data_IF_243977884242
#
_entry.id   IF_243977884242
#
_cell.length_a   1.000
_cell.length_b   1.000
_cell.length_c   1.000
_cell.angle_alpha   90.00
_cell.angle_beta   90.00
_cell.angle_gamma   90.00
#
_symmetry.space_group_name_H-M   'P 1'
#
loop_
_entity.id
_entity.type
_entity.pdbx_description
1 polymer ?
#
# COMPACT_ATOMS: atom_id res chain seq x y z
N UNK A 1 -60.51 -48.82 6.77
CA UNK A 1 -60.11 -49.77 5.47
C UNK A 1 -58.84 -48.96 4.78
N UNK A 2 -57.52 -49.03 5.09
CA UNK A 2 -56.54 -49.40 4.52
C UNK A 2 -56.07 -48.81 2.77
N UNK A 3 -55.36 -48.43 2.78
CA UNK A 3 -53.87 -48.54 2.64
C UNK A 3 -53.10 -47.88 1.92
N UNK A 4 -51.94 -47.23 2.13
CA UNK A 4 -50.45 -46.39 1.42
C UNK A 4 -50.01 -45.36 1.90
N UNK A 5 -49.39 -45.31 2.72
CA UNK A 5 -48.37 -44.56 2.98
C UNK A 5 -47.58 -45.38 3.75
N UNK A 6 -46.41 -46.03 3.11
CA UNK A 6 -45.50 -47.04 3.58
C UNK A 6 -44.40 -45.90 3.66
N UNK A 7 -43.55 -46.09 4.19
CA UNK A 7 -41.74 -46.23 4.80
C UNK A 7 -41.15 -44.33 4.40
N UNK A 8 -40.68 -43.66 5.27
CA UNK A 8 -39.08 -43.31 5.30
C UNK A 8 -39.23 -42.82 7.23
N UNK A 9 -39.30 -44.10 7.43
CA UNK A 9 -38.89 -43.37 8.62
C UNK A 9 -37.34 -43.20 9.07
N UNK A 10 -37.17 -42.71 9.23
CA UNK A 10 -35.41 -42.28 9.80
C UNK A 10 -35.61 -42.65 11.71
N UNK A 11 -34.92 -43.91 11.39
CA UNK A 11 -34.72 -44.16 12.79
C UNK A 11 -33.10 -43.88 12.97
N UNK A 12 -33.25 -42.53 13.62
CA UNK A 12 -31.86 -42.35 14.53
C UNK A 12 -31.89 -42.52 15.55
N UNK A 13 -31.28 -43.76 15.66
CA UNK A 13 -31.01 -44.15 17.00
C UNK A 13 -30.12 -43.21 18.11
N UNK A 14 -30.54 -43.07 19.33
CA UNK A 14 -29.96 -42.21 20.29
C UNK A 14 -28.04 -42.65 20.31
N UNK A 15 -27.65 -43.74 20.10
CA UNK A 15 -26.24 -44.25 20.35
C UNK A 15 -25.75 -43.31 18.91
N UNK A 16 -26.30 -43.26 17.83
CA UNK A 16 -25.78 -42.67 16.43
C UNK A 16 -26.05 -40.59 16.53
N UNK A 17 -26.85 -40.29 17.14
CA UNK A 17 -26.63 -38.91 18.00
C UNK A 17 -25.58 -38.52 18.78
N UNK A 18 -25.63 -39.73 19.63
CA UNK A 18 -24.30 -39.66 20.81
C UNK A 18 -22.63 -39.28 19.80
N UNK A 19 -23.17 -40.56 19.21
CA UNK A 19 -21.27 -40.44 18.06
C UNK A 19 -21.27 -39.20 17.51
N UNK A 20 -21.97 -38.91 16.73
CA UNK A 20 -22.31 -37.30 16.05
C UNK A 20 -21.65 -36.07 16.72
N UNK A 21 -22.14 -36.05 18.00
CA UNK A 21 -21.81 -34.93 19.30
C UNK A 21 -20.46 -35.08 19.30
N UNK A 22 -19.74 -36.80 20.14
CA UNK A 22 -18.73 -36.58 20.38
C UNK A 22 -18.04 -36.29 19.24
N UNK A 23 -18.07 -36.57 17.77
CA UNK A 23 -17.18 -36.43 16.89
C UNK A 23 -17.04 -34.83 16.61
N UNK A 24 -18.24 -34.29 16.56
CA UNK A 24 -18.16 -32.69 16.30
C UNK A 24 -17.44 -32.25 17.76
N UNK A 25 -17.52 -32.80 19.13
CA UNK A 25 -16.55 -31.89 19.94
C UNK A 25 -15.24 -32.56 19.83
N UNK A 26 -14.95 -33.45 19.42
CA UNK A 26 -13.44 -33.62 18.96
C UNK A 26 -12.75 -33.04 17.81
N UNK A 27 -13.62 -32.42 16.77
CA UNK A 27 -12.95 -31.35 15.74
C UNK A 27 -13.02 -30.37 16.26
N UNK A 28 -13.63 -29.80 17.03
CA UNK A 28 -13.62 -28.39 18.00
C UNK A 28 -12.46 -28.58 19.03
N UNK A 29 -12.31 -29.41 19.42
CA UNK A 29 -11.21 -29.40 20.25
C UNK A 29 -10.27 -29.09 19.50
N UNK A 30 -9.47 -29.59 18.26
CA UNK A 30 -8.61 -29.50 18.06
C UNK A 30 -8.22 -28.28 16.72
N UNK A 31 -9.28 -27.58 16.87
CA UNK A 31 -9.05 -26.14 16.75
C UNK A 31 -8.17 -24.98 17.12
N UNK A 32 -7.96 -25.91 18.53
CA UNK A 32 -7.15 -24.80 19.50
C UNK A 32 -6.16 -24.78 19.58
N UNK A 33 -5.40 -24.92 18.69
CA UNK A 33 -3.90 -24.85 18.40
C UNK A 33 -3.54 -23.65 19.17
N UNK A 34 -2.38 -23.84 20.58
CA UNK A 34 -1.95 -22.86 21.20
C UNK A 34 -1.28 -21.71 20.60
N UNK A 35 -1.61 -20.92 19.71
CA UNK A 35 -1.27 -19.58 19.48
C UNK A 35 -0.59 -19.44 20.04
N UNK A 36 1.08 -19.19 19.71
CA UNK A 36 2.08 -18.72 20.57
C UNK A 36 2.02 -17.49 20.98
N UNK A 37 1.69 -17.10 22.44
CA UNK A 37 0.79 -16.16 23.16
C UNK A 37 2.01 -14.60 22.94
N UNK A 38 3.52 -15.18 22.32
CA UNK A 38 3.78 -13.74 21.82
C UNK A 38 4.22 -14.61 20.19
N UNK A 39 3.93 -13.30 19.19
CA UNK A 39 4.99 -13.42 18.16
C UNK A 39 6.17 -13.33 18.06
N UNK A 40 7.11 -14.36 17.39
CA UNK A 40 8.40 -13.53 17.42
C UNK A 40 8.78 -12.94 16.12
N UNK A 41 9.83 -11.73 16.11
CA UNK A 41 10.15 -11.39 15.49
C UNK A 41 10.55 -12.20 14.03
N UNK A 42 10.67 -12.77 12.89
CA UNK A 42 11.48 -13.32 12.20
C UNK A 42 12.49 -13.19 12.03
N UNK A 43 13.65 -13.68 11.97
CA UNK A 43 15.14 -13.62 11.94
C UNK A 43 15.06 -12.76 10.25
N UNK A 44 15.87 -11.08 10.69
CA UNK A 44 16.66 -10.69 9.82
C UNK A 44 17.73 -11.61 8.82
N UNK A 45 17.38 -12.10 7.59
CA UNK A 45 18.15 -12.65 6.36
C UNK A 45 18.41 -11.25 5.34
N UNK A 46 19.31 -10.49 5.99
CA UNK A 46 19.70 -9.42 5.42
C UNK A 46 21.13 -9.73 4.48
N UNK A 47 20.99 -9.21 3.10
CA UNK A 47 22.99 -9.22 2.44
C UNK A 47 23.58 -8.29 3.56
N UNK A 48 25.02 -9.33 4.11
CA UNK A 48 25.67 -8.16 5.04
C UNK A 48 26.85 -7.81 3.84
N UNK A 49 26.67 -6.42 3.62
CA UNK A 49 27.58 -5.52 2.90
C UNK A 49 28.58 -4.84 3.76
N UNK A 50 29.56 -4.24 3.10
CA UNK A 50 30.28 -3.46 3.51
C UNK A 50 29.73 -2.05 3.83
N UNK A 51 30.37 -0.59 4.56
CA UNK A 51 30.01 0.55 4.55
C UNK A 51 30.14 1.10 2.94
N UNK A 52 31.42 0.64 2.61
CA UNK A 52 32.09 1.42 1.55
C UNK A 52 31.12 0.97 0.32
N UNK A 53 30.81 -0.50 -0.05
CA UNK A 53 29.86 -0.68 -1.13
C UNK A 53 28.39 -0.58 -0.79
N UNK A 54 28.04 -0.24 0.33
CA UNK A 54 26.39 0.37 0.82
C UNK A 54 26.39 1.66 0.38
N UNK A 55 27.54 2.44 0.70
CA UNK A 55 27.72 4.48 0.19
C UNK A 55 27.95 4.03 -1.78
N UNK A 56 28.10 2.68 -2.12
CA UNK A 56 28.10 2.85 -3.69
C UNK A 56 26.89 2.41 -4.17
N UNK A 57 25.81 1.92 -3.56
CA UNK A 57 24.63 1.08 -4.01
C UNK A 57 23.72 1.83 -4.84
N UNK A 58 22.96 2.06 -5.67
CA UNK A 58 21.75 2.32 -6.20
C UNK A 58 20.45 2.01 -4.75
N UNK A 59 19.63 2.57 -4.89
CA UNK A 59 18.21 2.45 -4.30
C UNK A 59 17.77 1.01 -5.28
N UNK A 60 17.67 0.79 -6.18
CA UNK A 60 16.72 -0.48 -6.63
C UNK A 60 17.43 -1.78 -6.85
N UNK A 61 19.55 -1.62 -6.39
CA UNK A 61 19.78 -2.12 -5.97
C UNK A 61 19.76 -2.85 -4.38
N UNK A 62 19.55 -2.15 -3.70
CA UNK A 62 19.55 -1.98 -2.16
C UNK A 62 18.34 -3.10 -1.83
N UNK A 63 16.57 -2.35 -2.97
CA UNK A 63 16.03 -3.28 -2.84
C UNK A 63 15.50 -4.98 -3.09
N UNK A 64 16.23 -4.86 -4.40
CA UNK A 64 16.66 -5.89 -4.95
C UNK A 64 17.05 -7.22 -4.32
N UNK A 65 18.38 -6.57 -3.25
CA UNK A 65 18.88 -7.61 -2.12
C UNK A 65 18.01 -8.08 -1.10
N UNK A 66 16.94 -6.98 -1.12
CA UNK A 66 16.36 -7.69 0.24
C UNK A 66 15.27 -8.44 -0.13
N UNK A 67 15.76 -9.38 1.21
CA UNK A 67 14.52 -11.09 1.30
C UNK A 67 13.16 -10.85 1.38
N UNK A 68 13.33 -10.04 2.01
CA UNK A 68 11.85 -9.08 2.97
C UNK A 68 10.97 -8.53 1.91
N UNK A 69 11.32 -8.12 1.48
CA UNK A 69 10.67 -6.88 -0.47
C UNK A 69 10.39 -7.89 -0.48
N UNK A 70 11.47 -8.90 -1.83
CA UNK A 70 10.85 -9.72 -2.40
C UNK A 70 9.88 -10.84 -1.74
N UNK A 71 9.58 -10.91 -0.29
CA UNK A 71 8.45 -11.75 -0.08
C UNK A 71 7.25 -10.94 0.26
N UNK A 72 7.00 -9.51 0.10
CA UNK A 72 6.22 -8.87 0.16
C UNK A 72 5.68 -8.14 -1.20
N UNK A 73 6.52 -8.49 -1.76
CA UNK A 73 6.41 -8.07 -3.63
C UNK A 73 5.20 -9.57 -4.02
N UNK A 74 6.04 -10.49 -3.61
CA UNK A 74 5.38 -12.14 -4.09
C UNK A 74 4.18 -12.25 -3.44
N UNK A 75 4.02 -11.80 -1.75
CA UNK A 75 2.78 -11.85 -1.81
C UNK A 75 1.44 -10.79 -2.24
N UNK A 76 2.10 -10.00 -2.58
CA UNK A 76 1.06 -8.95 -3.62
C UNK A 76 0.84 -9.46 -4.84
N UNK A 77 1.59 -9.61 -5.58
CA UNK A 77 1.68 -10.67 -6.87
C UNK A 77 0.85 -11.89 -6.67
N UNK A 78 0.82 -12.65 -5.77
CA UNK A 78 -0.20 -13.45 -5.16
C UNK A 78 -1.18 -13.23 -5.18
N UNK A 79 -1.33 -12.39 -4.17
CA UNK A 79 -2.93 -12.34 -3.63
C UNK A 79 -3.77 -11.35 -4.98
N UNK A 80 -3.23 -10.79 -5.79
CA UNK A 80 -3.80 -10.12 -7.13
C UNK A 80 -4.24 -11.14 -7.51
N UNK A 81 -3.36 -12.10 -7.86
CA UNK A 81 -3.69 -13.68 -8.64
C UNK A 81 -4.80 -13.88 -8.15
N UNK A 82 -5.68 -14.00 -7.00
CA UNK A 82 -6.76 -14.40 -6.59
C UNK A 82 -7.74 -14.08 -6.73
N UNK A 83 -7.75 -12.61 -7.62
CA UNK A 83 -8.93 -11.95 -7.99
C UNK A 83 -9.80 -12.89 -9.29
N UNK A 84 -11.11 -13.11 -9.01
CA UNK A 84 -11.49 -13.76 -9.66
C UNK A 84 -11.82 -13.41 -11.08
N UNK A 85 -12.37 -12.10 -11.47
CA UNK A 85 -12.52 -11.30 -12.82
C UNK A 85 -11.18 -11.57 -13.25
N UNK A 86 -11.10 -11.86 -14.46
CA UNK A 86 -9.51 -12.16 -15.34
C UNK A 86 -9.47 -10.85 -16.28
N UNK A 87 -9.82 -9.80 -16.01
CA UNK A 87 -9.49 -8.49 -16.45
C UNK A 87 -9.53 -7.80 -15.94
N UNK A 88 -9.59 -7.40 -14.27
CA UNK A 88 -9.71 -6.88 -13.15
C UNK A 88 -8.06 -7.48 -12.42
N UNK A 89 -7.85 -8.73 -12.49
CA UNK A 89 -6.98 -9.59 -11.95
C UNK A 89 -5.52 -9.21 -13.29
N UNK A 90 -5.84 -9.42 -14.47
CA UNK A 90 -4.73 -8.91 -14.84
C UNK A 90 -4.57 -7.66 -15.27
N UNK A 91 -5.33 -6.52 -15.29
CA UNK A 91 -4.59 -5.37 -15.03
C UNK A 91 -4.01 -4.97 -13.75
N UNK A 92 -4.21 -5.66 -12.39
CA UNK A 92 -4.19 -5.41 -11.54
C UNK A 92 -2.58 -5.64 -11.10
N UNK A 93 -2.09 -6.98 -11.99
CA UNK A 93 -1.17 -7.68 -11.46
C UNK A 93 0.02 -6.90 -13.02
N UNK A 94 -0.44 -6.33 -13.98
CA UNK A 94 0.33 -6.16 -14.59
C UNK A 94 0.46 -4.29 -14.27
N UNK A 95 -0.32 -3.87 -13.47
CA UNK A 95 0.10 -2.38 -12.95
C UNK A 95 1.07 -3.05 -11.88
N UNK A 96 0.96 -3.61 -10.99
CA UNK A 96 1.99 -4.29 -10.13
C UNK A 96 3.58 -4.48 -10.69
N UNK A 97 3.73 -5.10 -11.71
CA UNK A 97 4.80 -5.01 -12.61
C UNK A 97 5.15 -4.18 -13.61
N UNK A 98 4.68 -3.10 -13.68
CA UNK A 98 4.91 -1.82 -14.38
C UNK A 98 4.21 -0.87 -14.25
N UNK A 99 4.05 -0.21 -13.18
CA UNK A 99 3.52 0.92 -12.39
C UNK A 99 4.24 1.99 -13.58
N UNK A 100 3.87 2.08 -14.58
CA UNK A 100 3.79 3.06 -15.58
C UNK A 100 2.93 3.89 -15.64
N UNK A 101 3.40 5.64 -15.74
CA UNK A 101 1.99 6.56 -15.58
C UNK A 101 1.57 6.78 -16.65
N UNK A 102 0.82 5.60 -17.23
CA UNK A 102 -0.17 5.72 -18.81
C UNK A 102 -0.98 7.07 -18.61
N UNK A 103 -1.50 7.73 -17.65
CA UNK A 103 -1.86 8.94 -17.83
C UNK A 103 -0.95 9.85 -18.51
N UNK A 104 0.05 10.07 -18.85
CA UNK A 104 0.86 10.80 -19.35
C UNK A 104 1.03 10.66 -20.99
N UNK A 105 0.04 9.55 -21.02
CA UNK A 105 -0.21 9.32 -22.83
C UNK A 105 -1.18 10.60 -23.09
N UNK A 106 -2.39 11.09 -22.42
CA UNK A 106 -2.94 12.21 -22.81
C UNK A 106 -2.35 14.08 -22.89
N UNK A 107 -0.79 13.68 -22.56
CA UNK A 107 -0.30 15.10 -22.54
C UNK A 107 1.53 14.93 -23.11
N UNK A 108 0.98 14.46 -24.78
CA UNK A 108 1.91 14.53 -25.53
C UNK A 108 3.22 15.58 -25.68
N UNK A 109 2.67 17.22 -25.40
CA UNK A 109 3.65 18.23 -24.69
C UNK A 109 3.56 18.83 -23.48
N UNK A 110 4.09 19.91 -23.74
CA UNK A 110 4.24 20.99 -22.50
C UNK A 110 2.86 21.25 -22.51
N UNK A 111 2.12 21.32 -23.82
CA UNK A 111 1.08 21.98 -23.91
C UNK A 111 -0.23 21.47 -23.20
N UNK A 112 -0.48 20.13 -23.51
CA UNK A 112 -1.55 19.24 -22.85
C UNK A 112 -1.35 19.71 -20.83
N UNK A 113 0.16 19.32 -20.76
CA UNK A 113 0.14 19.79 -19.17
C UNK A 113 -0.37 20.83 -18.67
N UNK A 114 0.19 22.06 -19.27
CA UNK A 114 -0.22 23.19 -18.79
C UNK A 114 -1.46 23.56 -18.82
N UNK A 115 -2.18 22.74 -20.17
CA UNK A 115 -3.72 23.13 -20.22
C UNK A 115 -4.48 21.79 -18.75
N UNK A 116 -3.71 20.97 -18.57
CA UNK A 116 -4.14 20.18 -17.05
C UNK A 116 -3.90 20.99 -15.80
N UNK A 117 -3.09 21.75 -15.69
CA UNK A 117 -2.78 22.58 -14.86
C UNK A 117 -3.80 23.56 -14.72
N UNK A 118 -4.04 24.28 -15.77
CA UNK A 118 -5.16 25.40 -15.69
C UNK A 118 -6.35 24.80 -15.07
N UNK A 119 -7.19 23.64 -16.09
CA UNK A 119 -8.20 22.92 -15.32
C UNK A 119 -8.41 22.85 -13.93
N UNK A 120 -6.88 22.13 -13.58
CA UNK A 120 -7.41 22.20 -11.76
C UNK A 120 -6.98 23.63 -10.97
N UNK A 121 -6.30 23.93 -11.08
CA UNK A 121 -6.31 25.67 -11.01
C UNK A 121 -7.92 26.17 -10.95
N UNK A 122 -8.18 26.31 -12.13
CA UNK A 122 -9.29 26.70 -12.14
C UNK A 122 -10.48 26.06 -11.12
N UNK A 123 -10.82 24.32 -11.37
CA UNK A 123 -11.59 24.29 -10.47
C UNK A 123 -10.62 23.85 -8.74
N UNK A 124 -9.72 24.79 -8.39
CA UNK A 124 -9.27 25.08 -6.89
C UNK A 124 -8.54 24.11 -6.64
N UNK A 125 -8.19 23.07 -7.33
CA UNK A 125 -7.51 21.95 -6.91
C UNK A 125 -5.68 22.13 -6.41
N UNK A 126 -5.31 23.06 -7.65
CA UNK A 126 -4.04 23.58 -7.46
C UNK A 126 -3.86 24.99 -7.08
N UNK A 127 -2.30 25.37 -6.55
CA UNK A 127 -2.07 26.45 -6.59
C UNK A 127 -1.86 27.42 -7.90
N UNK A 128 -1.60 28.28 -8.60
CA UNK A 128 -1.70 28.99 -9.55
C UNK A 128 -0.10 29.14 -9.52
N UNK A 129 0.53 29.31 -8.62
CA UNK A 129 2.22 29.27 -9.00
C UNK A 129 2.96 27.60 -8.43
N UNK A 130 2.03 26.92 -8.57
CA UNK A 130 2.55 25.62 -9.34
C UNK A 130 2.90 25.29 -11.08
N UNK A 131 4.47 24.75 -10.75
CA UNK A 131 4.88 23.64 -12.15
C UNK A 131 3.92 22.66 -12.64
N UNK A 132 3.82 22.39 -13.69
CA UNK A 132 3.40 21.38 -13.93
C UNK A 132 4.25 19.86 -13.68
N UNK A 133 5.52 20.09 -13.53
CA UNK A 133 6.75 19.16 -13.31
C UNK A 133 6.53 19.45 -11.87
N UNK A 134 6.23 20.03 -10.88
CA UNK A 134 5.45 19.83 -9.73
C UNK A 134 4.98 18.44 -9.04
N UNK A 135 3.64 18.36 -10.05
CA UNK A 135 2.52 17.79 -9.33
C UNK A 135 2.94 16.40 -10.74
N UNK A 136 3.35 16.38 -12.00
CA UNK A 136 3.27 15.35 -13.20
C UNK A 136 5.12 15.14 -13.37
N UNK A 137 5.57 14.88 -12.04
CA UNK A 137 6.80 14.32 -12.44
C UNK A 137 7.45 13.76 -13.32
N UNK A 138 8.61 14.16 -13.66
CA UNK A 138 9.50 13.82 -15.28
C UNK A 138 9.29 12.25 -15.12
N UNK A 139 9.31 11.90 -16.40
CA UNK A 139 8.93 10.91 -16.58
C UNK A 139 8.95 10.87 -18.79
N UNK A 140 10.33 9.76 -18.68
CA UNK A 140 11.13 9.48 -20.11
C UNK A 140 10.36 8.67 -20.88
N UNK A 141 9.29 7.62 -20.29
CA UNK A 141 8.31 6.95 -21.41
C UNK A 141 7.43 6.73 -20.55
N UNK A 142 6.05 7.05 -20.68
CA UNK A 142 4.19 6.74 -20.26
C UNK A 142 4.37 5.15 -20.39
N UNK A 143 4.98 4.51 -20.87
CA UNK A 143 4.57 3.14 -21.44
C UNK A 143 5.41 2.20 -20.17
N UNK A 144 6.94 2.83 -19.63
CA UNK A 144 7.66 2.06 -18.70
C UNK A 144 7.49 2.44 -17.13
N UNK A 145 7.56 1.60 -16.30
CA UNK A 145 7.97 2.05 -14.99
C UNK A 145 8.90 3.41 -14.65
N UNK A 146 8.87 4.58 -13.83
CA UNK A 146 10.02 5.13 -13.47
C UNK A 146 11.02 4.83 -12.64
N UNK A 147 10.64 3.82 -11.14
CA UNK A 147 10.98 2.70 -10.55
C UNK A 147 10.40 1.88 -10.51
N UNK A 148 10.83 0.74 -10.87
CA UNK A 148 9.97 -0.80 -10.03
C UNK A 148 8.76 -0.42 -9.00
N UNK A 149 7.82 -0.62 -8.93
CA UNK A 149 6.92 -1.20 -7.61
C UNK A 149 7.48 -1.76 -6.18
N UNK A 150 8.37 -2.39 -6.71
CA UNK A 150 8.76 -3.52 -5.55
C UNK A 150 10.03 -2.70 -5.09
N UNK A 151 10.71 -1.45 -5.50
CA UNK A 151 11.85 -0.77 -4.93
C UNK A 151 11.36 0.97 -5.22
N UNK A 152 10.54 1.19 -5.12
CA UNK A 152 9.78 2.59 -4.67
C UNK A 152 9.55 2.28 -2.99
N UNK A 153 9.83 4.09 -2.16
CA UNK A 153 9.54 4.10 -1.10
C UNK A 153 7.83 4.37 -0.60
N UNK A 154 7.50 3.72 0.31
CA UNK A 154 6.15 4.05 0.63
C UNK A 154 5.48 5.13 1.00
N UNK A 155 6.65 6.03 1.14
CA UNK A 155 6.20 7.68 1.16
C UNK A 155 7.48 8.56 1.16
N UNK A 156 6.77 9.94 1.29
CA UNK A 156 7.66 11.07 1.34
C UNK A 156 8.86 10.61 2.79
N UNK A 157 10.38 11.41 1.76
CA UNK A 157 11.45 10.88 2.58
C UNK A 157 11.49 11.66 3.88
N UNK A 158 11.49 11.05 5.11
CA UNK A 158 11.63 11.28 6.95
C UNK A 158 10.04 10.90 7.07
N UNK A 159 9.31 10.19 5.72
CA UNK A 159 8.19 9.12 6.51
C UNK A 159 8.06 8.04 6.46
N UNK A 160 6.81 7.47 7.13
CA UNK A 160 6.98 5.72 7.10
C UNK A 160 7.47 5.09 6.06
N UNK A 161 8.19 4.08 5.69
CA UNK A 161 8.30 3.38 4.66
C UNK A 161 9.30 3.82 3.66
N UNK A 162 9.89 5.21 4.17
CA UNK A 162 10.53 5.83 3.25
C UNK A 162 12.10 5.38 2.71
N UNK A 163 12.35 4.25 2.07
CA UNK A 163 13.29 3.40 2.10
C UNK A 163 13.05 2.58 1.04
N UNK A 164 14.26 2.31 0.16
CA UNK A 164 14.07 1.16 -1.06
C UNK A 164 13.14 -0.09 -0.93
N UNK A 165 12.17 -0.02 -1.69
CA UNK A 165 11.12 -1.34 -1.40
C UNK A 165 10.05 -1.23 -0.83
N UNK A 166 10.41 0.06 0.77
CA UNK A 166 8.84 0.46 1.41
C UNK A 166 7.63 0.55 0.65
N UNK A 167 7.35 0.60 -0.58
CA UNK A 167 6.02 0.46 -0.95
C UNK A 167 5.37 -0.88 -0.81
N UNK A 168 6.55 -1.79 -1.33
CA UNK A 168 5.96 -3.08 -1.38
C UNK A 168 5.44 -3.71 0.19
N UNK A 169 6.64 -3.42 0.99
CA UNK A 169 6.42 -3.78 1.95
C UNK A 169 5.14 -3.17 2.97
N UNK A 170 4.54 -2.21 2.76
CA UNK A 170 3.47 -1.28 2.74
C UNK A 170 2.10 -1.52 2.52
N UNK A 171 2.50 -1.83 1.39
CA UNK A 171 0.98 -2.30 0.58
C UNK A 171 0.55 -3.54 0.83
N UNK A 172 1.93 -4.81 1.20
CA UNK A 172 1.64 -5.68 1.51
C UNK A 172 0.98 -6.01 2.89
N UNK A 173 1.17 -5.04 3.93
CA UNK A 173 0.46 -4.95 5.08
C UNK A 173 -1.01 -4.41 5.11
N UNK A 174 -0.99 -3.31 4.10
CA UNK A 174 -2.54 -2.86 3.78
C UNK A 174 -3.38 -3.99 3.54
N UNK A 175 -3.02 -4.93 2.62
CA UNK A 175 -3.77 -5.62 1.73
C UNK A 175 -3.75 -6.76 2.74
N UNK A 176 -3.01 -6.90 3.79
CA UNK A 176 -3.28 -8.37 4.99
C UNK A 176 -4.26 -8.24 5.72
N UNK A 177 -3.93 -6.30 6.25
CA UNK A 177 -5.12 -5.54 6.56
C UNK A 177 -6.74 -5.65 6.52
N UNK A 178 -6.74 -5.25 5.01
CA UNK A 178 -7.95 -5.02 4.35
C UNK A 178 -8.88 -6.70 4.40
N UNK A 179 -7.47 -7.25 4.25
CA UNK A 179 -8.52 -8.89 3.91
C UNK A 179 -8.74 -9.63 5.60
N UNK A 180 -7.82 -9.26 6.65
CA UNK A 180 -8.69 -9.34 7.49
C UNK A 180 -9.83 -8.72 7.82
N UNK A 181 -10.18 -7.38 7.90
CA UNK A 181 -11.44 -6.51 7.61
C UNK A 181 -12.74 -7.29 7.50
N UNK A 182 -12.11 -7.75 5.85
CA UNK A 182 -13.09 -8.10 4.80
C UNK A 182 -13.81 -9.59 5.41
N UNK A 183 -12.74 -10.84 6.24
CA UNK A 183 -12.97 -11.70 6.87
C UNK A 183 -14.35 -11.27 7.86
N UNK A 184 -13.71 -10.63 8.95
CA UNK A 184 -14.19 -9.92 9.87
C UNK A 184 -15.50 -9.67 9.69
N UNK A 185 -15.83 -8.78 8.78
CA UNK A 185 -17.51 -8.05 8.67
C UNK A 185 -18.34 -9.46 7.84
N UNK A 186 -17.59 -10.30 6.69
CA UNK A 186 -18.28 -11.09 6.45
C UNK A 186 -18.62 -12.10 7.22
N UNK A 187 -17.94 -12.50 8.26
CA UNK A 187 -18.25 -13.66 9.24
C UNK A 187 -18.90 -13.51 10.46
N UNK A 188 -18.74 -11.83 11.29
CA UNK A 188 -19.77 -12.11 11.63
C UNK A 188 -20.98 -10.74 11.55
N UNK A 189 -20.77 -10.29 10.85
CA UNK A 189 -22.25 -8.98 10.20
C UNK A 189 -22.85 -9.87 8.48
N UNK A 190 -22.27 -10.91 8.49
CA UNK A 190 -22.80 -11.62 6.78
C UNK A 190 -22.48 -10.26 5.34
N UNK A 191 -21.82 -8.86 5.84
CA UNK A 191 -21.63 -8.51 4.78
C UNK A 191 -21.58 -8.85 2.95
N UNK A 192 -22.09 -8.53 2.14
CA UNK A 192 -21.67 -9.02 1.05
C UNK A 192 -20.90 -7.85 0.16
N UNK A 193 -19.56 -8.14 0.14
CA UNK A 193 -18.37 -7.70 -0.49
C UNK A 193 -17.83 -8.02 -1.34
N UNK A 194 -17.08 -7.47 -2.26
CA UNK A 194 -16.13 -7.82 -3.19
C UNK A 194 -15.31 -8.02 -3.10
N UNK A 195 -14.81 -9.36 -2.24
CA UNK A 195 -13.10 -9.73 -2.50
C UNK A 195 -12.19 -9.42 -3.31
N UNK A 196 -12.35 -9.08 -4.75
CA UNK A 196 -11.61 -9.10 -6.01
C UNK A 196 -11.17 -7.33 -6.00
N UNK A 197 -12.69 -6.46 -5.39
CA UNK A 197 -12.53 -5.07 -5.49
C UNK A 197 -11.79 -4.84 -4.25
N UNK A 198 -11.85 -5.20 -3.18
CA UNK A 198 -10.95 -4.95 -1.83
C UNK A 198 -9.73 -5.06 -2.49
N UNK A 199 -9.04 -6.49 -2.63
CA UNK A 199 -7.67 -6.71 -3.13
C UNK A 199 -6.86 -5.80 -4.70
N UNK A 200 -8.06 -5.43 -5.47
CA UNK A 200 -7.76 -4.48 -6.54
C UNK A 200 -7.30 -3.17 -5.94
N UNK A 201 -8.41 -2.58 -5.71
CA UNK A 201 -8.49 -1.18 -4.59
C UNK A 201 -7.10 -1.12 -3.38
N UNK A 202 -7.18 -1.61 -2.79
CA UNK A 202 -5.87 -1.96 -2.03
C UNK A 202 -4.26 -2.37 -2.11
N UNK A 203 -3.98 -2.94 -3.10
CA UNK A 203 -2.84 -3.11 -4.13
C UNK A 203 -2.34 -2.31 -5.12
N UNK A 204 -3.22 -0.96 -5.65
CA UNK A 204 -3.29 -0.52 -5.99
C UNK A 204 -3.18 1.17 -5.48
N UNK A 205 -3.84 1.44 -4.13
CA UNK A 205 -4.05 3.21 -3.60
C UNK A 205 -3.04 3.60 -3.91
N UNK A 206 -1.73 2.80 -3.90
CA UNK A 206 -0.75 3.65 -4.00
C UNK A 206 0.37 3.34 -5.25
N UNK A 207 -0.39 3.02 -6.23
CA UNK A 207 0.80 2.31 -7.53
C UNK A 207 1.61 3.59 -7.99
N UNK A 208 0.93 5.07 -8.08
CA UNK A 208 2.00 6.55 -8.37
C UNK A 208 3.11 6.77 -6.94
N UNK A 209 3.26 6.11 -5.99
CA UNK A 209 4.50 5.93 -5.23
C UNK A 209 5.65 5.91 -5.64
N UNK A 210 5.77 4.69 -7.35
CA UNK A 210 7.14 4.92 -7.83
C UNK A 210 7.33 6.12 -9.09
N UNK A 211 6.24 6.48 -9.42
CA UNK A 211 6.32 8.08 -10.18
C UNK A 211 6.98 9.38 -9.66
N UNK A 212 5.85 9.25 -8.05
CA UNK A 212 6.10 10.65 -7.75
C UNK A 212 7.68 11.05 -6.69
N UNK A 213 7.80 9.55 -5.98
CA UNK A 213 8.68 9.81 -4.83
C UNK A 213 10.63 8.64 -6.02
N UNK A 214 10.54 9.42 -7.07
CA UNK A 214 11.72 9.20 -7.63
C UNK A 214 13.36 9.65 -6.56
N UNK A 215 13.94 8.20 -6.54
CA UNK A 215 15.26 8.78 -6.13
C UNK A 215 16.05 9.71 -6.33
N UNK A 216 16.64 10.74 -6.14
CA UNK A 216 17.34 11.60 -6.41
C UNK A 216 19.18 11.08 -6.07
N UNK A 217 19.72 12.02 -6.52
CA UNK A 217 21.65 11.89 -6.41
C UNK A 217 22.03 11.73 -5.18
N UNK A 218 21.82 12.76 -4.13
CA UNK A 218 21.93 12.12 -2.94
C UNK A 218 21.09 10.77 -1.78
N UNK A 219 20.08 10.29 -2.33
CA UNK A 219 20.44 9.44 -1.92
C UNK A 219 18.27 9.51 -1.85
N UNK A 220 17.96 10.96 -1.55
CA UNK A 220 16.83 11.16 -1.32
C UNK A 220 15.61 10.98 -1.86
N UNK A 221 14.53 10.35 -1.45
CA UNK A 221 13.25 10.97 -2.21
C UNK A 221 12.85 12.32 -2.94
N UNK A 222 12.09 12.17 -3.94
CA UNK A 222 11.69 13.59 -4.24
C UNK A 222 10.87 13.53 -3.47
N UNK A 223 10.33 15.48 -3.25
CA UNK A 223 9.36 15.89 -2.52
C UNK A 223 7.65 16.19 -3.28
N UNK A 224 7.03 15.24 -2.65
CA UNK A 224 5.60 15.14 -3.36
C UNK A 224 4.91 16.56 -2.93
N UNK A 225 4.55 17.10 -4.35
CA UNK A 225 3.38 17.90 -4.35
C UNK A 225 1.95 17.69 -4.03
N UNK A 226 0.83 18.46 -3.52
CA UNK A 226 -0.69 18.17 -3.12
C UNK A 226 -1.39 18.35 -4.29
N UNK A 227 -2.44 18.04 -4.79
CA UNK A 227 -2.95 17.85 -5.50
C UNK A 227 -4.71 17.59 -4.55
N UNK A 228 -6.04 18.75 -5.01
CA UNK A 228 -6.76 18.56 -3.74
C UNK A 228 -6.84 18.30 -2.51
N UNK A 229 -5.74 19.28 -1.97
CA UNK A 229 -5.69 18.92 -0.40
C UNK A 229 -4.49 17.77 -0.26
N UNK A 230 -4.44 16.67 -0.60
CA UNK A 230 -3.52 15.41 -0.58
C UNK A 230 -2.83 15.33 -1.52
N UNK A 231 -1.65 14.31 -1.07
CA UNK A 231 -0.31 14.06 -1.66
C UNK A 231 -0.60 13.75 -3.28
N UNK A 232 -0.03 14.12 -4.08
CA UNK A 232 -0.23 14.00 -5.63
C UNK A 232 -0.09 12.51 -6.19
N UNK A 233 0.75 11.82 -5.43
CA UNK A 233 0.48 10.54 -6.03
C UNK A 233 -1.41 9.51 -5.37
N UNK A 234 -1.64 9.99 -4.83
CA UNK A 234 -3.33 9.58 -4.62
C UNK A 234 -4.13 9.87 -5.54
N UNK A 235 -4.08 11.00 -5.93
CA UNK A 235 -5.33 11.50 -7.30
C UNK A 235 -4.29 11.27 -8.36
N UNK A 236 -3.35 11.53 -8.73
CA UNK A 236 -2.63 10.46 -10.04
C UNK A 236 -2.73 9.19 -10.03
N UNK A 237 -2.61 8.04 -8.95
CA UNK A 237 -3.22 6.78 -8.67
C UNK A 237 -4.59 6.52 -9.57
N UNK A 238 -5.59 7.63 -9.07
CA UNK A 238 -6.96 7.45 -9.11
C UNK A 238 -7.24 7.71 -10.59
N UNK A 239 -6.36 8.73 -11.19
CA UNK A 239 -6.35 9.15 -12.89
C UNK A 239 -5.66 8.25 -13.68
N UNK A 240 -4.98 7.22 -12.95
CA UNK A 240 -4.60 6.08 -14.37
C UNK A 240 -5.42 5.51 -14.41
N UNK A 241 -6.03 4.60 -13.34
CA UNK A 241 -7.46 3.46 -13.21
C UNK A 241 -8.45 4.20 -14.13
N UNK A 242 -8.93 6.12 -13.98
CA UNK A 242 -9.50 6.44 -14.84
C UNK A 242 -9.39 6.31 -16.57
N UNK A 243 -7.77 6.45 -16.67
CA UNK A 243 -7.40 6.60 -17.53
C UNK A 243 -7.42 4.92 -18.50
N UNK A 244 -7.17 4.22 -17.69
CA UNK A 244 -7.06 2.47 -17.62
C UNK A 244 -8.45 2.11 -18.52
N UNK A 245 -9.78 3.09 -17.61
CA UNK A 245 -10.96 2.22 -17.53
C UNK A 245 -11.24 1.22 -16.55
N UNK A 246 -10.75 1.71 -15.59
CA UNK A 246 -10.91 -0.40 -14.12
C UNK A 246 -12.43 0.21 -14.00
N UNK A 247 -13.11 -0.61 -13.33
CA UNK A 247 -14.70 -0.61 -12.72
C UNK A 247 -14.83 0.67 -11.81
N UNK A 248 -15.84 1.50 -12.27
CA UNK A 248 -16.17 2.59 -10.98
C UNK A 248 -15.98 2.20 -9.41
N UNK A 249 -16.56 1.19 -9.30
CA UNK A 249 -16.19 0.74 -7.76
C UNK A 249 -14.85 0.32 -7.05
N UNK A 250 -14.07 0.08 -7.95
CA UNK A 250 -12.40 0.04 -7.67
C UNK A 250 -11.58 1.00 -7.53
N UNK A 251 -12.07 2.28 -8.61
CA UNK A 251 -11.81 3.02 -8.33
C UNK A 251 -12.27 4.26 -6.96
N UNK A 252 -13.17 4.06 -6.94
CA UNK A 252 -14.22 4.73 -5.48
C UNK A 252 -13.36 3.77 -4.45
N UNK A 253 -13.70 2.86 -3.94
CA UNK A 253 -13.00 2.22 -2.97
C UNK A 253 -11.51 2.80 -2.77
N UNK A 254 -10.89 2.72 -3.73
CA UNK A 254 -9.35 3.22 -3.68
C UNK A 254 -9.36 4.51 -3.47
N UNK A 255 -9.92 5.56 -3.96
CA UNK A 255 -10.10 6.61 -3.50
C UNK A 255 -10.29 7.15 -2.00
N UNK A 256 -11.54 5.99 -1.73
CA UNK A 256 -11.47 5.84 0.09
C UNK A 256 -10.02 5.32 1.07
N UNK A 257 -9.04 5.53 0.07
CA UNK A 257 -7.62 5.05 0.84
C UNK A 257 -7.30 5.85 2.12
N UNK A 258 -6.99 6.66 2.14
CA UNK A 258 -7.45 8.03 2.38
C UNK A 258 -8.21 9.14 2.83
N UNK A 259 -8.96 8.82 2.95
CA UNK A 259 -10.51 9.07 4.00
C UNK A 259 -11.40 8.29 3.46
N UNK A 260 -13.16 8.10 4.08
CA UNK A 260 -13.83 7.49 3.66
C UNK A 260 -15.60 7.98 3.73
N UNK A 261 -16.43 8.08 3.37
CA UNK A 261 -17.65 8.51 2.93
C UNK A 261 -18.72 8.33 4.79
N UNK A 262 -17.91 8.49 5.60
CA UNK A 262 -18.58 8.52 6.65
C UNK A 262 -19.30 9.68 7.22
N UNK A 263 -19.05 10.87 7.22
CA UNK A 263 -19.64 12.08 7.28
C UNK A 263 -19.83 12.80 6.13
N UNK A 264 -20.50 13.85 6.09
CA UNK A 264 -20.49 14.48 4.75
C UNK A 264 -19.42 15.16 4.49
N UNK A 265 -18.08 15.89 5.25
CA UNK A 265 -16.79 16.32 5.41
C UNK A 265 -16.38 14.98 5.18
N UNK A 266 -15.91 14.32 5.47
CA UNK A 266 -15.00 13.13 4.70
C UNK A 266 -15.31 12.76 3.17
N UNK A 267 -16.47 12.80 3.16
CA UNK A 267 -17.29 12.22 1.47
C UNK A 267 -16.84 13.47 0.93
N UNK A 268 -16.71 14.94 1.51
CA UNK A 268 -15.96 15.74 0.16
C UNK A 268 -14.50 15.68 0.08
N UNK A 269 -13.67 15.32 0.73
CA UNK A 269 -12.58 14.96 0.60
C UNK A 269 -12.14 13.72 -0.47
N UNK A 270 -13.19 12.86 -0.64
CA UNK A 270 -12.94 11.94 -1.57
C UNK A 270 -13.17 12.36 -2.94
N UNK A 271 -14.95 12.99 -2.80
CA UNK A 271 -15.76 13.58 -4.03
C UNK A 271 -14.54 14.92 -4.63
N UNK A 272 -13.63 15.16 -4.03
CA UNK A 272 -12.41 16.21 -4.22
C UNK A 272 -11.73 15.45 -5.28
N UNK A 273 -11.09 14.76 -4.75
CA UNK A 273 -9.61 13.55 -5.33
C UNK A 273 -10.39 13.05 -6.53
N UNK A 274 -11.62 11.95 -6.38
CA UNK A 274 -12.06 11.49 -8.15
C UNK A 274 -12.35 12.82 -9.41
N UNK A 275 -12.83 13.96 -8.84
CA UNK A 275 -13.30 15.05 -9.56
C UNK A 275 -11.95 15.50 -10.56
N UNK A 276 -10.56 16.06 -9.13
CA UNK A 276 -9.54 15.89 -9.50
C UNK A 276 -8.47 14.70 -10.33
N UNK A 277 -9.16 13.86 -9.97
CA UNK A 277 -8.26 12.80 -11.03
C UNK A 277 -8.98 12.81 -12.26
N UNK A 278 -10.77 12.70 -12.30
CA UNK A 278 -11.43 12.89 -13.71
C UNK A 278 -10.53 13.76 -14.67
N UNK A 279 -10.38 15.47 -13.88
CA UNK A 279 -10.25 16.28 -14.61
C UNK A 279 -8.61 15.90 -15.31
N UNK A 280 -7.91 15.20 -14.86
CA UNK A 280 -6.39 14.46 -15.38
C UNK A 280 -6.89 13.54 -16.18
N UNK A 281 -7.84 12.76 -15.99
CA UNK A 281 -7.97 12.04 -16.99
C UNK A 281 -8.67 11.91 -18.10
N UNK A 282 -9.23 13.47 -18.46
CA UNK A 282 -9.80 14.18 -19.40
C UNK A 282 -11.00 13.60 -19.19
N UNK A 283 -11.93 13.04 -18.33
CA UNK A 283 -13.15 13.02 -18.37
C UNK A 283 -14.06 13.38 -17.22
N UNK A 284 -15.04 13.06 -17.52
CA UNK A 284 -16.48 13.53 -16.52
C UNK A 284 -16.94 12.74 -15.25
N UNK A 285 -16.45 12.82 -14.02
CA UNK A 285 -16.62 11.90 -12.96
C UNK A 285 -17.95 11.28 -12.84
N UNK A 286 -18.84 12.25 -13.07
CA UNK A 286 -20.44 11.83 -13.09
C UNK A 286 -20.70 11.03 -13.84
N UNK A 287 -20.45 11.03 -15.49
CA UNK A 287 -20.59 9.97 -16.86
C UNK A 287 -19.83 8.81 -16.39
N UNK A 288 -18.56 8.72 -15.90
CA UNK A 288 -17.78 7.51 -15.77
C UNK A 288 -18.49 6.80 -14.34
N UNK A 289 -19.51 7.27 -14.02
CA UNK A 289 -20.10 6.69 -12.90
C UNK A 289 -19.49 6.54 -11.28
N UNK A 290 -18.38 7.59 -11.17
CA UNK A 290 -17.72 7.80 -10.03
C UNK A 290 -18.49 8.28 -8.78
N UNK A 291 -19.46 9.28 -9.37
CA UNK A 291 -20.02 10.23 -8.52
C UNK A 291 -21.56 10.13 -8.87
N UNK A 292 -23.03 10.81 -7.98
CA UNK A 292 -24.01 11.19 -8.02
C UNK A 292 -24.11 12.32 -9.56
N UNK A 293 -25.57 12.35 -9.92
CA UNK A 293 -25.81 13.28 -11.43
C UNK A 293 -25.18 15.15 -10.69
N UNK A 294 -25.24 14.99 -9.60
CA UNK A 294 -24.55 16.47 -9.21
C UNK A 294 -23.59 16.40 -8.99
N UNK A 295 -22.61 15.94 -8.93
CA UNK A 295 -21.30 15.78 -9.05
C UNK A 295 -20.75 15.99 -7.68
N UNK A 296 -21.93 15.90 -6.28
CA UNK A 296 -21.54 16.42 -4.67
C UNK A 296 -21.23 15.00 -3.71
N UNK A 297 -21.95 13.94 -4.07
CA UNK A 297 -21.55 12.61 -3.40
C UNK A 297 -21.09 11.50 -4.17
N UNK A 298 -20.57 10.84 -2.89
CA UNK A 298 -20.72 8.95 -3.83
C UNK A 298 -22.06 8.62 -4.38
N UNK A 299 -22.24 7.63 -5.54
CA UNK A 299 -23.26 7.05 -5.54
C UNK A 299 -23.45 6.12 -4.38
N UNK A 300 -25.32 5.86 -4.18
CA UNK A 300 -25.66 5.06 -3.31
C UNK A 300 -26.52 4.25 -3.67
N UNK A 301 -25.66 2.86 -2.89
CA UNK A 301 -25.43 2.66 -1.56
C UNK A 301 -23.98 2.72 -0.91
N UNK A 302 -23.47 3.76 -0.44
CA UNK A 302 -21.83 3.36 -0.19
C UNK A 302 -21.46 2.29 0.03
N UNK A 303 -20.32 1.63 -1.10
CA UNK A 303 -19.65 0.44 -0.66
C UNK A 303 -18.99 0.42 -0.01
N UNK A 304 -18.88 -0.81 0.85
CA UNK A 304 -18.41 -1.27 2.01
C UNK A 304 -16.98 -1.21 1.94
N UNK A 305 -16.45 -1.67 0.42
CA UNK A 305 -15.19 -1.96 -0.01
C UNK A 305 -14.21 -0.70 -0.07
N UNK A 306 -14.90 0.78 0.08
CA UNK A 306 -14.32 1.41 -0.05
C UNK A 306 -13.76 2.08 1.80
N UNK A 307 -14.89 1.75 2.78
CA UNK A 307 -14.50 1.89 4.23
C UNK A 307 -13.53 0.67 4.70
N UNK A 308 -13.81 -0.55 3.61
CA UNK A 308 -12.25 -1.80 4.32
C UNK A 308 -10.84 -1.09 3.51
N UNK A 309 -11.16 -0.74 2.26
CA UNK A 309 -9.73 -0.03 1.96
C UNK A 309 -9.11 1.24 2.59
N UNK A 310 -9.84 2.07 3.44
CA UNK A 310 -9.83 3.03 4.61
C UNK A 310 -8.99 2.37 5.58
N UNK A 311 -9.57 1.20 6.20
CA UNK A 311 -9.02 0.79 7.95
C UNK A 311 -7.82 0.28 7.16
N UNK A 312 -8.10 -0.73 6.06
CA UNK A 312 -6.63 -1.08 5.63
C UNK A 312 -5.33 -0.33 5.28
N UNK A 313 -5.54 1.22 5.19
CA UNK A 313 -4.56 2.08 4.68
C UNK A 313 -4.38 2.48 6.32
N UNK A 314 -4.24 1.68 7.28
CA UNK A 314 -4.17 2.37 8.71
C UNK A 314 -2.57 1.77 9.39
N UNK A 315 -1.68 1.45 8.55
CA UNK A 315 -0.46 1.08 9.15
C UNK A 315 0.05 1.98 9.67
N UNK A 316 -0.24 3.32 9.00
CA UNK A 316 0.74 4.85 9.14
C UNK A 316 0.59 4.93 10.82
N UNK A 317 -0.39 4.30 11.66
CA UNK A 317 -0.48 4.41 12.72
C UNK A 317 0.74 4.21 13.83
N UNK A 318 0.91 3.02 13.72
CA UNK A 318 2.48 2.42 14.07
C UNK A 318 3.50 2.97 13.51
N UNK A 319 3.56 2.75 11.92
CA UNK A 319 4.95 3.17 10.87
C UNK A 319 5.30 4.59 11.16
N UNK A 320 4.34 5.62 11.02
CA UNK A 320 4.95 6.87 11.18
C UNK A 320 5.82 6.79 12.40
N UNK A 321 5.56 6.95 13.66
CA UNK A 321 5.83 7.21 14.76
C UNK A 321 7.24 6.71 15.11
N UNK A 322 7.44 5.04 14.54
CA UNK A 322 8.43 4.20 14.30
C UNK A 322 9.65 4.95 13.36
N UNK A 323 9.08 5.13 11.56
CA UNK A 323 9.83 6.17 11.55
C UNK A 323 10.81 7.39 11.63
N UNK A 324 10.06 7.81 13.01
CA UNK A 324 10.99 9.06 13.38
C UNK A 324 12.10 8.35 14.42
N UNK A 325 11.32 7.45 15.41
CA UNK A 325 12.22 7.05 16.59
C UNK A 325 13.56 6.21 16.11
N UNK A 326 13.40 5.58 14.88
CA UNK A 326 14.48 4.50 13.97
C UNK A 326 15.44 5.29 13.18
N UNK A 327 14.76 6.51 12.59
CA UNK A 327 15.66 7.50 11.53
C UNK A 327 16.93 7.85 12.80
N UNK A 328 16.23 8.64 13.45
CA UNK A 328 17.13 9.10 14.81
C UNK A 328 18.31 8.33 15.78
N UNK A 329 17.32 6.94 16.00
CA UNK A 329 18.23 6.11 16.37
C UNK A 329 19.23 5.58 14.98
N UNK A 330 19.04 5.10 14.45
CA UNK A 330 20.07 5.18 12.93
C UNK A 330 21.14 6.17 13.01
N UNK A 331 20.77 7.30 12.98
CA UNK A 331 21.68 8.42 13.35
C UNK A 331 22.61 8.46 14.34
N UNK A 332 21.81 7.93 15.16
CA UNK A 332 23.17 7.81 16.94
C UNK A 332 24.08 6.72 16.17
N UNK A 333 23.50 5.63 15.71
CA UNK A 333 24.30 4.27 15.45
C UNK A 333 25.44 4.49 14.54
N UNK A 334 24.95 5.70 13.16
CA UNK A 334 25.96 5.78 12.27
C UNK A 334 26.83 6.84 12.96
N UNK A 335 26.84 7.91 14.01
CA UNK A 335 27.89 8.38 14.81
C UNK A 335 28.56 7.64 15.41
N UNK A 336 28.38 6.69 16.14
CA UNK A 336 28.82 5.38 17.17
C UNK A 336 29.92 4.77 16.44
N UNK A 337 28.98 4.16 15.70
CA UNK A 337 30.10 2.86 14.99
C UNK A 337 30.82 2.97 13.68
N UNK A 338 29.97 3.91 13.15
CA UNK A 338 30.50 4.66 11.27
C UNK A 338 31.03 5.96 11.50
N UNK A 339 31.83 6.18 12.49
CA UNK A 339 31.92 7.58 12.52
C UNK A 339 31.91 8.50 11.54
N UNK A 340 30.43 8.89 11.48
CA UNK A 340 29.54 9.70 10.84
C UNK A 340 29.35 11.48 11.84
N UNK A 341 29.67 12.21 11.07
CA UNK A 341 29.65 13.79 11.55
C UNK A 341 28.17 13.60 11.41
N UNK A 342 27.62 14.92 12.28
CA UNK A 342 26.03 15.54 12.19
C UNK A 342 26.08 16.19 11.19
N UNK A 343 26.60 16.45 10.18
CA UNK A 343 26.89 17.18 8.65
C UNK A 343 26.44 15.54 7.31
N UNK A 344 26.95 14.93 7.93
CA UNK A 344 26.75 13.22 7.10
C UNK A 344 25.49 12.71 7.55
N UNK A 345 24.93 13.03 8.55
CA UNK A 345 23.12 12.59 8.99
C UNK A 345 22.35 13.36 7.77
N UNK A 346 22.78 14.53 7.48
CA UNK A 346 21.99 15.71 5.67
C UNK A 346 22.77 15.00 4.71
N UNK A 347 23.35 13.92 4.78
CA UNK A 347 24.05 14.08 3.27
C UNK A 347 23.74 12.36 2.70
N UNK A 348 24.11 12.45 1.46
CA UNK A 348 24.28 10.78 0.73
C UNK A 348 24.99 9.80 1.25
N UNK A 349 26.02 10.40 2.60
CA UNK A 349 26.35 9.25 3.38
C UNK A 349 25.90 8.37 3.77
N UNK A 350 24.99 9.40 4.73
CA UNK A 350 23.95 9.05 5.48
C UNK A 350 22.53 8.33 5.08
N UNK A 351 22.10 8.78 4.00
CA UNK A 351 21.25 8.66 2.86
C UNK A 351 21.23 6.87 2.56
N UNK A 352 22.28 6.90 2.15
CA UNK A 352 22.67 5.28 1.80
C UNK A 352 22.74 4.57 2.70
N UNK A 353 23.45 4.83 3.83
CA UNK A 353 23.39 3.80 5.08
C UNK A 353 21.72 3.59 5.33
N UNK A 354 21.26 4.39 5.48
CA UNK A 354 19.61 4.49 6.01
C UNK A 354 18.69 3.60 5.10
N UNK A 355 18.90 4.07 3.89
CA UNK A 355 17.92 3.34 3.12
C UNK A 355 18.40 1.71 2.54
N UNK A 356 19.75 1.42 2.69
CA UNK A 356 20.09 0.39 2.88
C UNK A 356 19.80 -0.56 4.21
N UNK A 357 19.98 -0.10 5.09
CA UNK A 357 19.23 -0.59 6.55
C UNK A 357 18.38 -0.86 6.65
N UNK A 358 17.80 -0.21 6.06
CA UNK A 358 15.91 -0.07 6.18
C UNK A 358 14.92 -0.80 4.94
N UNK A 359 15.80 -1.01 3.74
CA UNK A 359 15.73 -2.08 3.41
C UNK A 359 15.75 -3.60 3.00
N UNK A 360 16.85 -3.71 4.12
CA UNK A 360 17.36 -5.01 4.84
C UNK A 360 16.28 -5.31 5.77
N UNK A 361 16.50 -4.51 6.96
CA UNK A 361 15.28 -5.01 7.98
C UNK A 361 14.73 -3.42 8.22
N UNK A 362 13.20 -3.70 7.51
CA UNK A 362 12.17 -2.89 8.18
C UNK A 362 12.55 -2.11 9.26
N UNK A 363 11.91 -0.83 9.17
CA UNK A 363 11.89 0.19 10.49
C UNK A 363 10.75 -0.07 11.51
N UNK A 364 10.14 -0.96 11.45
CA UNK A 364 9.24 -2.01 11.99
C UNK A 364 10.00 -3.21 13.13
N UNK A 365 11.15 -3.76 11.74
CA UNK A 365 11.42 -4.82 12.72
C UNK A 365 12.79 -4.18 13.61
N UNK A 366 13.35 -3.42 13.11
CA UNK A 366 14.33 -2.67 14.08
C UNK A 366 13.82 -1.83 15.16
N UNK A 367 12.29 -1.50 15.30
CA UNK A 367 11.65 -1.32 16.00
C UNK A 367 11.47 -2.18 17.43
N UNK A 368 11.20 -3.70 16.57
CA UNK A 368 10.46 -4.66 17.44
C UNK A 368 12.04 -4.74 18.30
N UNK A 369 12.92 -4.85 17.38
CA UNK A 369 14.42 -5.54 18.07
C UNK A 369 14.76 -4.66 19.34
N UNK A 370 14.67 -3.06 19.36
CA UNK A 370 14.85 -2.05 20.19
C UNK A 370 14.21 -2.17 21.60
N UNK A 371 13.23 -2.24 21.02
CA UNK A 371 11.76 -2.51 22.58
C UNK A 371 11.78 -3.90 23.00
N UNK A 372 11.76 -4.55 22.38
CA UNK A 372 11.30 -6.29 23.21
C UNK A 372 12.87 -6.46 23.47
N UNK A 373 14.25 -6.73 22.49
CA UNK A 373 15.18 -6.84 22.61
C UNK A 373 16.33 -6.34 23.90
N UNK A 374 16.88 -5.26 23.16
CA UNK A 374 17.71 -4.41 23.81
C UNK A 374 18.12 -3.58 22.87
N UNK A 375 18.77 -2.35 23.54
CA UNK A 375 19.77 -1.14 22.29
C UNK A 375 20.84 -1.88 21.93
N UNK A 376 21.50 -2.96 22.40
CA UNK A 376 22.60 -3.41 22.75
C UNK A 376 22.22 -4.59 20.86
N UNK A 377 21.28 -5.37 20.94
CA UNK A 377 20.71 -6.12 19.67
C UNK A 377 20.47 -5.25 18.62
N UNK A 378 19.62 -4.35 19.16
CA UNK A 378 19.57 -3.10 17.61
C UNK A 378 20.74 -2.62 16.84
N UNK A 379 22.09 -2.04 17.51
CA UNK A 379 23.50 -1.99 17.66
C UNK A 379 24.17 -3.11 16.02
N UNK A 380 23.93 -4.49 17.44
CA UNK A 380 24.55 -5.57 16.67
C UNK A 380 23.61 -6.32 15.42
N UNK A 381 22.14 -5.96 15.23
CA UNK A 381 21.33 -6.02 14.07
C UNK A 381 22.14 -5.14 12.64
N UNK A 382 22.16 -4.01 13.15
CA UNK A 382 22.31 -3.09 12.08
C UNK A 382 24.00 -3.61 11.27
N UNK A 383 24.88 -4.01 12.24
CA UNK A 383 26.17 -4.12 11.98
C UNK A 383 26.31 -5.59 11.49
N UNK A 384 25.17 -6.27 11.66
CA UNK A 384 24.89 -7.57 10.64
C UNK A 384 24.66 -7.25 9.41
N UNK A 385 24.03 -5.83 9.44
CA UNK A 385 23.38 -5.59 7.91
C UNK A 385 24.80 -5.11 7.34
N UNK A 386 25.53 -3.74 7.72
CA UNK A 386 26.49 -3.36 6.95
C UNK A 386 27.68 -2.83 8.58
N UNK A 387 28.13 -3.93 7.71
CA UNK A 387 30.17 -3.34 8.39
C UNK A 387 30.75 -1.97 8.39
N UNK A 388 31.00 -1.41 9.47
CA UNK A 388 32.06 -0.20 9.51
C UNK A 388 33.13 -0.11 8.41
#
# INVERSE_FOLDING_TARGET
MNNLIKDMTLDCNRRDFIKMSAGAMAALAATTLPLSITAKAPSIKAAKISLKDCLAMDPITMAEKSSYVKSSYDYLLKTANEIQDIKLRRSTIEILQNPAPRLLELYPSNAEKEQAKQRLVAAGWLKPTAAYDDFLPPCNNPSKAVIPFYAAPGSGYGSHHSYPGGLATHVAVNVKAALGFFNAYKDIYGFPMSRDVVIAAQSLHDLHKPWVFQWQKNGASRTEFPIAGQGAHHVLSLAELIHRRFPAEVIVAQACAHNHPGTPDDEREVVSWLNAAAILANQDAVSFGLLTEDGKTLPLPRRTEGFITHLGDHDWVLSVPVAKWMIAKLGEIAKQEYQMTDADLQSQKFYAFRNYVFSQATLEQLYLIWTVDSQAALVDTVKSIVTP
#
